data_IF_608579968058
#
_entry.id   IF_608579968058
#
_cell.length_a   1.000
_cell.length_b   1.000
_cell.length_c   1.000
_cell.angle_alpha   90.00
_cell.angle_beta   90.00
_cell.angle_gamma   90.00
#
_symmetry.space_group_name_H-M   'P 1'
#
loop_
_entity.id
_entity.type
_entity.pdbx_description
1 polymer ?
#
# COMPACT_ATOMS: atom_id res chain seq x y z
N UNK A 1 -7.30 0.30 28.89
CA UNK A 1 -6.70 0.19 27.36
C UNK A 1 -5.83 0.73 27.49
N UNK A 2 -4.24 0.48 27.87
CA UNK A 2 -2.78 0.81 27.34
C UNK A 2 -1.93 0.37 25.96
N UNK A 3 -2.53 1.79 25.18
CA UNK A 3 -1.51 1.33 24.13
C UNK A 3 0.33 1.20 24.27
N UNK A 4 0.75 -0.06 24.06
CA UNK A 4 1.98 -0.42 24.17
C UNK A 4 2.72 0.53 23.30
N UNK A 5 3.45 0.97 24.18
CA UNK A 5 4.29 2.27 23.32
C UNK A 5 5.76 1.77 22.61
N UNK A 6 5.58 1.33 21.52
CA UNK A 6 7.39 0.81 20.87
C UNK A 6 8.03 1.35 20.79
N UNK A 7 9.50 1.49 21.32
CA UNK A 7 10.25 1.58 21.10
C UNK A 7 10.97 3.35 21.10
N UNK A 8 11.46 3.17 22.32
CA UNK A 8 11.98 4.49 22.55
C UNK A 8 13.40 4.23 21.27
N UNK A 9 13.70 5.35 20.76
CA UNK A 9 15.13 5.18 20.06
C UNK A 9 16.12 5.27 20.92
N UNK A 10 17.55 5.06 21.00
CA UNK A 10 18.46 5.52 21.89
C UNK A 10 18.41 7.17 21.97
N UNK A 11 18.77 8.24 23.37
CA UNK A 11 18.42 9.09 23.48
C UNK A 11 19.02 10.14 22.44
N UNK A 12 20.09 10.35 21.79
CA UNK A 12 20.69 10.62 20.78
C UNK A 12 20.61 10.79 19.42
N UNK A 13 19.76 9.61 18.74
CA UNK A 13 19.22 9.39 17.63
C UNK A 13 18.20 10.00 17.25
N UNK A 14 18.37 11.02 15.88
CA UNK A 14 16.96 11.36 15.70
C UNK A 14 15.92 9.61 14.99
N UNK A 15 14.65 10.09 15.74
CA UNK A 15 14.06 9.08 14.63
C UNK A 15 13.32 9.29 13.65
N UNK A 16 13.24 8.72 12.27
CA UNK A 16 12.45 9.51 11.04
C UNK A 16 11.46 8.62 11.03
N UNK A 17 10.13 8.54 10.93
CA UNK A 17 9.18 7.75 10.22
C UNK A 17 8.16 8.13 9.29
N UNK A 18 8.74 7.58 8.34
CA UNK A 18 8.33 7.22 6.95
C UNK A 18 6.79 6.58 6.58
N UNK A 19 5.31 7.24 6.65
CA UNK A 19 4.25 7.00 6.78
C UNK A 19 4.04 6.74 5.26
N UNK A 20 3.43 4.92 4.58
CA UNK A 20 3.10 5.09 2.95
C UNK A 20 4.52 4.48 2.46
N UNK A 21 4.21 3.22 1.74
CA UNK A 21 5.71 2.60 1.13
C UNK A 21 5.47 2.62 -0.29
N UNK A 22 4.52 3.68 -0.63
CA UNK A 22 4.11 4.07 -2.33
C UNK A 22 5.92 4.17 -2.87
N UNK A 23 5.85 4.40 -3.93
CA UNK A 23 6.83 5.09 -4.58
C UNK A 23 7.74 6.19 -4.06
N UNK A 24 7.06 6.95 -3.86
CA UNK A 24 7.85 8.36 -2.60
C UNK A 24 8.50 8.02 -1.50
N UNK A 25 7.38 7.03 -0.92
CA UNK A 25 7.61 7.06 0.85
C UNK A 25 9.16 5.81 0.67
N UNK A 26 8.89 4.75 -0.03
CA UNK A 26 9.90 3.37 -0.49
C UNK A 26 11.34 4.44 -0.52
N UNK A 27 11.52 5.20 -2.00
CA UNK A 27 12.56 5.94 -2.29
C UNK A 27 13.20 7.00 -1.43
N UNK A 28 12.48 7.42 -0.43
CA UNK A 28 13.21 8.35 0.81
C UNK A 28 13.07 7.54 1.63
N UNK A 29 12.55 6.32 2.25
CA UNK A 29 13.13 5.38 3.18
C UNK A 29 14.27 4.86 2.76
N UNK A 30 14.46 4.52 1.28
CA UNK A 30 15.89 3.72 0.83
C UNK A 30 16.91 4.87 1.09
N UNK A 31 16.75 6.00 0.59
CA UNK A 31 17.41 6.88 0.58
C UNK A 31 18.23 7.50 1.83
N UNK A 32 17.14 7.39 2.82
CA UNK A 32 17.48 7.99 3.94
C UNK A 32 18.39 7.03 4.85
N UNK A 33 18.11 5.59 4.68
CA UNK A 33 18.28 4.38 4.92
C UNK A 33 19.92 4.36 4.92
N UNK A 34 20.20 4.67 3.75
CA UNK A 34 21.13 4.47 2.92
C UNK A 34 22.62 5.41 3.55
N UNK A 35 22.37 6.88 3.70
CA UNK A 35 22.81 8.15 3.81
C UNK A 35 22.86 8.32 5.23
N UNK A 36 22.08 7.51 5.95
CA UNK A 36 22.06 7.93 7.60
C UNK A 36 21.53 7.30 8.65
N UNK A 37 21.23 5.55 8.08
CA UNK A 37 20.56 4.73 8.75
C UNK A 37 21.71 3.90 9.03
N UNK A 38 22.45 3.10 7.99
CA UNK A 38 23.64 2.25 7.81
C UNK A 38 24.42 3.18 8.59
N UNK A 39 24.53 4.15 8.59
CA UNK A 39 25.58 5.30 9.11
C UNK A 39 25.67 5.58 10.65
N UNK A 40 24.56 4.91 11.32
CA UNK A 40 23.91 5.42 12.62
C UNK A 40 23.60 6.56 12.94
N UNK A 41 23.61 7.71 12.22
CA UNK A 41 22.77 8.98 12.36
C UNK A 41 21.53 8.98 12.15
N UNK A 42 20.45 8.44 11.79
CA UNK A 42 19.06 8.50 12.00
C UNK A 42 18.71 7.14 12.15
N UNK A 43 18.03 7.17 13.56
CA UNK A 43 16.95 5.63 12.72
C UNK A 43 15.93 6.11 11.97
N UNK A 44 15.37 5.30 10.42
CA UNK A 44 14.62 5.57 10.06
C UNK A 44 13.47 4.22 10.07
N UNK A 45 12.52 4.20 9.99
CA UNK A 45 11.30 3.29 10.04
C UNK A 45 10.32 3.68 9.06
N UNK A 46 9.97 2.64 7.94
CA UNK A 46 9.23 2.86 7.20
C UNK A 46 7.55 1.92 7.48
N UNK A 47 6.55 2.89 7.69
CA UNK A 47 5.15 2.30 7.68
C UNK A 47 4.38 2.12 7.02
N UNK A 48 3.68 1.03 6.51
CA UNK A 48 2.88 0.23 5.35
C UNK A 48 1.64 -0.47 5.97
N UNK A 49 0.78 -0.56 5.83
CA UNK A 49 -0.50 -1.54 5.39
C UNK A 49 -0.56 -2.84 4.73
N UNK A 50 0.57 -2.69 3.69
CA UNK A 50 1.03 -3.86 3.04
C UNK A 50 2.41 -4.36 3.36
N UNK A 51 2.58 -5.34 3.12
CA UNK A 51 4.17 -6.43 3.43
C UNK A 51 4.81 -5.68 2.42
N UNK A 52 4.27 -5.75 1.12
CA UNK A 52 5.18 -5.97 -0.40
C UNK A 52 4.53 -3.93 -1.03
N UNK A 53 5.21 -4.10 -1.73
CA UNK A 53 4.98 -2.59 -3.00
C UNK A 53 5.15 -3.42 -3.97
N UNK A 54 3.98 -3.12 -5.04
CA UNK A 54 3.62 -2.90 -6.09
C UNK A 54 3.22 -0.97 -6.44
N UNK A 55 4.29 -0.95 -7.68
CA UNK A 55 4.50 0.08 -8.24
C UNK A 55 3.04 0.29 -8.92
N UNK A 56 2.22 1.56 -8.61
CA UNK A 56 1.14 2.11 -8.67
C UNK A 56 0.55 2.03 -10.56
N UNK A 57 1.75 2.20 -11.24
CA UNK A 57 1.64 2.55 -12.51
C UNK A 57 1.47 1.15 -13.37
N UNK A 58 2.08 0.20 -12.48
CA UNK A 58 1.94 -1.10 -13.39
C UNK A 58 0.73 -2.20 -13.25
N UNK A 59 -0.43 -1.25 -12.22
CA UNK A 59 -1.65 -1.65 -12.19
C UNK A 59 -2.21 -2.14 -13.06
N UNK A 60 -2.84 -0.98 -14.80
CA UNK A 60 -2.79 -1.75 -16.07
C UNK A 60 -2.42 -2.67 -16.61
N UNK A 61 -1.08 -3.20 -16.15
CA UNK A 61 -0.72 -4.55 -17.02
C UNK A 61 -0.60 -5.37 -16.06
N UNK A 62 -1.56 -5.46 -14.59
CA UNK A 62 -2.20 -6.44 -14.04
C UNK A 62 -3.53 -6.78 -14.71
N UNK A 63 -4.04 -5.71 -14.62
CA UNK A 63 -5.87 -5.32 -15.07
C UNK A 63 -5.70 -5.92 -16.62
N UNK A 64 -4.57 -5.96 -17.63
CA UNK A 64 -5.07 -6.09 -18.94
C UNK A 64 -4.21 -7.81 -18.65
N UNK A 65 -3.72 -8.36 -17.98
CA UNK A 65 -3.18 -9.74 -17.72
C UNK A 65 -1.71 -9.66 -18.36
N UNK A 66 -0.67 -9.02 -18.57
CA UNK A 66 0.22 -8.99 -19.43
C UNK A 66 1.67 -9.10 -18.31
N UNK A 67 1.18 -8.57 -17.11
CA UNK A 67 2.32 -9.07 -16.11
C UNK A 67 1.71 -10.14 -14.96
N UNK A 68 2.96 -10.72 -14.74
CA UNK A 68 2.67 -11.68 -13.28
C UNK A 68 3.24 -11.13 -11.96
N UNK A 69 2.51 -10.80 -11.34
CA UNK A 69 2.56 -9.92 -9.89
C UNK A 69 4.04 -10.40 -9.04
N UNK A 70 3.96 -12.09 -8.59
CA UNK A 70 4.81 -12.45 -7.92
C UNK A 70 6.70 -12.48 -8.50
N UNK A 71 6.72 -11.61 -9.36
CA UNK A 71 8.11 -11.66 -9.94
C UNK A 71 7.95 -9.97 -9.83
N UNK A 72 7.30 -9.15 -9.54
CA UNK A 72 7.80 -7.77 -8.98
C UNK A 72 6.80 -6.99 -8.07
N UNK A 73 7.07 -8.23 -6.71
CA UNK A 73 6.52 -7.91 -5.75
C UNK A 73 8.28 -7.27 -4.58
N UNK A 74 8.21 -6.03 -4.11
CA UNK A 74 9.29 -5.55 -3.48
C UNK A 74 8.82 -5.98 -1.88
N UNK A 75 9.17 -6.89 -1.24
CA UNK A 75 9.38 -6.81 0.33
C UNK A 75 9.96 -5.74 1.03
N UNK A 76 9.14 -4.90 1.88
CA UNK A 76 9.39 -3.64 2.29
C UNK A 76 10.98 -4.37 3.50
N UNK A 77 10.41 -5.79 4.49
CA UNK A 77 11.44 -6.28 4.83
C UNK A 77 12.58 -5.88 4.46
N UNK A 78 12.95 -6.90 3.40
CA UNK A 78 14.23 -7.03 2.14
C UNK A 78 14.64 -6.08 1.87
N UNK A 79 13.86 -5.26 1.87
CA UNK A 79 14.57 -3.81 1.39
C UNK A 79 14.99 -2.63 2.73
N UNK A 80 14.67 -3.03 3.67
CA UNK A 80 14.64 -2.24 4.45
C UNK A 80 15.90 -2.85 5.77
N UNK A 81 16.42 -4.29 5.23
CA UNK A 81 17.72 -5.38 5.84
C UNK A 81 18.86 -4.76 4.70
N UNK A 82 18.51 -4.17 3.46
CA UNK A 82 19.65 -3.64 2.39
C UNK A 82 20.06 -2.14 2.48
N UNK A 83 18.67 -1.74 2.81
CA UNK A 83 19.06 -0.06 2.87
C UNK A 83 19.22 0.67 4.51
N UNK A 84 19.04 -0.24 4.95
CA UNK A 84 19.25 0.35 6.69
C UNK A 84 18.26 1.26 6.95
N UNK A 85 17.00 0.95 6.69
CA UNK A 85 15.57 1.59 7.57
C UNK A 85 14.82 -0.11 7.73
N UNK A 86 13.93 0.36 9.39
CA UNK A 86 13.31 -0.80 9.32
C UNK A 86 11.68 -1.04 8.96
N UNK A 87 11.25 -2.10 8.67
CA UNK A 87 9.85 -1.39 8.27
C UNK A 87 9.14 -2.60 9.54
N UNK A 88 7.94 -0.95 9.18
CA UNK A 88 6.50 -1.65 10.41
C UNK A 88 5.30 -1.59 9.89
N UNK A 89 5.13 -3.37 9.85
CA UNK A 89 3.79 -3.25 9.26
C UNK A 89 2.38 -2.91 10.22
N UNK A 90 1.39 -2.13 9.64
CA UNK A 90 0.65 -1.14 10.22
C UNK A 90 -0.44 -0.11 9.71
N UNK A 91 -1.86 -0.05 9.67
CA UNK A 91 -2.08 0.80 9.41
C UNK A 91 -2.31 2.30 9.84
N UNK A 92 -1.99 3.35 9.87
CA UNK A 92 -1.91 4.75 10.51
C UNK A 92 -3.40 5.33 10.51
N UNK A 93 -4.15 4.95 12.24
CA UNK A 93 -5.26 5.42 12.13
C UNK A 93 -5.40 6.82 12.95
N UNK A 94 -4.16 6.94 12.97
CA UNK A 94 -4.44 8.89 14.33
C UNK A 94 -2.84 9.22 15.32
N UNK A 95 -2.81 10.18 14.85
CA UNK A 95 -1.46 10.92 15.41
C UNK A 95 -2.09 11.87 16.46
N UNK A 96 -1.10 11.72 17.55
CA UNK A 96 -0.86 12.14 18.35
C UNK A 96 0.60 13.69 18.62
N UNK A 97 0.25 15.11 18.18
CA UNK A 97 1.38 15.47 17.64
C UNK A 97 2.05 16.08 19.06
N UNK A 98 1.23 16.01 20.15
CA UNK A 98 1.36 16.70 21.50
C UNK A 98 2.97 16.02 21.83
N UNK A 99 2.89 14.44 21.47
CA UNK A 99 3.51 13.47 21.89
C UNK A 99 4.45 13.10 20.66
N UNK A 100 4.59 13.86 19.46
CA UNK A 100 5.31 12.79 18.50
C UNK A 100 4.58 11.73 18.32
N UNK A 101 3.43 10.69 18.35
CA UNK A 101 3.41 9.76 18.05
C UNK A 101 2.24 9.40 16.96
N UNK A 102 2.63 8.03 15.94
CA UNK A 102 1.88 7.89 14.98
C UNK A 102 1.19 6.76 15.79
N UNK A 103 -0.11 6.58 16.06
CA UNK A 103 -0.93 5.33 16.02
C UNK A 103 -1.10 4.56 14.76
N UNK A 104 -0.60 2.82 15.32
CA UNK A 104 -1.04 1.85 14.45
C UNK A 104 -1.86 1.32 14.93
N UNK A 105 -3.19 0.84 13.54
CA UNK A 105 -4.17 -0.06 14.42
C UNK A 105 -3.52 -1.16 14.52
N UNK A 106 -4.11 -2.28 15.60
CA UNK A 106 -4.21 -3.63 15.71
C UNK A 106 -4.30 -4.29 13.89
N UNK A 107 -3.43 -5.54 14.36
CA UNK A 107 -3.40 -5.94 13.09
C UNK A 107 -3.84 -7.56 13.48
N UNK A 108 -5.00 -8.48 12.63
CA UNK A 108 -5.23 -9.81 12.89
C UNK A 108 -5.21 -10.89 11.53
N UNK A 109 -4.84 -11.89 11.79
CA UNK A 109 -5.62 -13.32 10.93
C UNK A 109 -6.75 -12.95 10.46
N UNK A 110 -6.74 -13.85 9.01
CA UNK A 110 -7.98 -14.06 8.43
C UNK A 110 -9.14 -14.73 9.35
N UNK A 111 -8.63 -15.22 10.68
CA UNK A 111 -10.15 -15.59 11.27
C UNK A 111 -10.00 -14.88 12.46
N UNK A 112 -9.45 -13.56 12.73
CA UNK A 112 -9.66 -12.54 13.52
C UNK A 112 -9.30 -12.69 14.70
N UNK A 113 -7.90 -13.86 14.87
CA UNK A 113 -6.87 -14.07 16.08
C UNK A 113 -5.89 -12.26 15.52
N UNK A 114 -5.60 -11.85 17.07
CA UNK A 114 -5.39 -10.72 16.74
C UNK A 114 -3.33 -11.10 16.65
N UNK A 115 -2.83 -10.27 15.86
CA UNK A 115 -1.05 -10.67 15.65
C UNK A 115 -0.58 -9.41 16.42
N UNK A 116 -1.19 -8.48 15.99
CA UNK A 116 -0.23 -7.27 16.94
C UNK A 116 -1.40 -6.02 17.43
N UNK A 117 -1.27 -5.94 18.60
CA UNK A 117 -2.32 -5.38 19.37
C UNK A 117 -1.92 -3.44 18.93
N UNK A 118 -3.24 -2.52 18.96
CA UNK A 118 -2.61 -1.18 18.42
C UNK A 118 -1.94 -0.72 19.36
N UNK A 119 -0.81 -0.12 18.70
CA UNK A 119 0.19 0.61 19.10
C UNK A 119 0.64 2.62 18.83
N UNK A 120 2.01 2.93 19.66
CA UNK A 120 2.21 3.98 19.15
C UNK A 120 3.63 3.73 18.81
N UNK A 121 3.90 4.81 17.92
CA UNK A 121 5.99 4.83 17.54
C UNK A 121 5.82 6.13 17.56
N UNK A 122 6.87 6.50 18.12
CA UNK A 122 7.69 7.80 18.68
C UNK A 122 8.62 8.13 17.42
N UNK A 123 8.30 10.46 16.95
CA UNK A 123 8.80 10.31 16.02
C UNK A 123 9.83 11.23 16.52
N UNK A 124 10.50 11.77 16.04
CA UNK A 124 11.34 13.41 15.81
C UNK A 124 10.84 13.55 14.44
N UNK A 125 10.68 13.12 13.17
CA UNK A 125 10.29 14.10 12.19
C UNK A 125 9.55 12.82 11.67
N UNK A 126 8.35 13.03 10.80
CA UNK A 126 7.38 12.68 10.54
C UNK A 126 6.82 12.67 9.19
N UNK A 127 7.09 11.91 7.99
CA UNK A 127 6.61 11.72 6.62
C UNK A 127 5.71 10.99 6.05
N UNK A 128 4.57 12.19 5.74
CA UNK A 128 3.14 11.46 5.35
C UNK A 128 3.42 11.24 4.03
N UNK A 129 3.48 10.45 3.54
CA UNK A 129 3.98 9.55 2.01
C UNK A 129 2.37 8.51 1.77
N UNK A 130 1.46 9.06 2.00
CA UNK A 130 0.52 7.46 2.00
C UNK A 130 -0.45 7.38 0.39
N UNK A 131 -0.29 8.56 -0.41
CA UNK A 131 -0.37 8.80 -1.87
C UNK A 131 -1.81 9.36 -2.05
N UNK A 132 -2.33 8.79 -3.09
CA UNK A 132 -3.53 9.12 -3.42
C UNK A 132 -4.58 7.94 -3.63
N UNK A 133 -6.12 8.05 -3.55
CA UNK A 133 -7.07 7.10 -4.01
C UNK A 133 -7.79 7.92 -5.39
N UNK A 134 -8.71 6.79 -5.85
CA UNK A 134 -9.71 7.36 -6.98
C UNK A 134 -10.58 8.44 -6.63
N UNK A 135 -11.16 9.30 -6.60
CA UNK A 135 -12.42 9.76 -6.39
C UNK A 135 -13.37 9.55 -7.02
N UNK A 136 -14.90 8.83 -6.99
CA UNK A 136 -16.07 9.01 -7.81
C UNK A 136 -16.63 10.67 -7.87
N UNK A 137 -15.74 11.56 -7.11
CA UNK A 137 -16.88 12.96 -7.32
C UNK A 137 -18.69 12.73 -6.82
N UNK A 138 -18.98 11.93 -6.06
CA UNK A 138 -20.10 11.31 -6.33
C UNK A 138 -21.06 11.65 -7.10
N UNK A 139 -20.40 10.67 -8.20
CA UNK A 139 -21.19 10.61 -9.58
C UNK A 139 -21.89 9.65 -9.53
N UNK A 140 -23.34 9.38 -9.83
CA UNK A 140 -24.35 8.30 -9.65
C UNK A 140 -23.77 7.40 -10.00
N UNK A 141 -23.71 6.02 -9.97
CA UNK A 141 -23.46 4.54 -10.62
C UNK A 141 -22.28 4.44 -10.34
N UNK A 142 -20.85 5.09 -10.38
CA UNK A 142 -19.61 4.92 -10.35
C UNK A 142 -19.24 3.97 -9.36
N UNK A 143 -19.96 3.87 -7.87
CA UNK A 143 -19.34 2.66 -6.84
C UNK A 143 -20.10 1.58 -7.49
N UNK A 144 -20.96 1.47 -7.90
CA UNK A 144 -22.15 0.08 -8.31
C UNK A 144 -21.41 -0.80 -9.53
N UNK A 145 -21.05 0.78 -10.68
CA UNK A 145 -20.48 0.12 -11.92
C UNK A 145 -19.02 0.20 -12.60
N UNK A 146 -18.44 1.28 -12.01
CA UNK A 146 -16.55 1.21 -12.32
C UNK A 146 -16.19 0.12 -11.09
N UNK A 147 -14.72 -0.17 -12.06
CA UNK A 147 -13.58 -0.70 -11.23
C UNK A 147 -12.88 0.50 -10.99
N UNK A 148 -11.92 0.63 -9.89
CA UNK A 148 -10.95 1.44 -9.53
C UNK A 148 -10.33 0.75 -9.93
N UNK A 149 -8.42 1.53 -10.59
CA UNK A 149 -7.47 0.89 -10.44
C UNK A 149 -6.25 1.38 -9.21
N UNK A 150 -6.64 1.48 -8.02
CA UNK A 150 -5.93 1.86 -7.19
C UNK A 150 -5.20 0.97 -6.23
N UNK A 151 -5.48 -0.77 -6.30
CA UNK A 151 -4.82 -1.63 -5.81
C UNK A 151 -4.93 -2.64 -6.45
N UNK A 152 -4.01 -4.22 -6.13
CA UNK A 152 -3.56 -5.01 -7.03
C UNK A 152 -4.99 -5.73 -6.94
N UNK A 153 -6.26 -5.73 -6.28
CA UNK A 153 -7.15 -6.76 -6.15
C UNK A 153 -8.36 -6.19 -6.89
N UNK A 154 -8.10 -4.83 -7.25
CA UNK A 154 -8.87 -3.71 -8.17
C UNK A 154 -9.06 -4.55 -9.57
N UNK A 155 -7.07 -4.87 -9.52
CA UNK A 155 -6.76 -4.62 -11.37
C UNK A 155 -6.92 -6.20 -11.28
N UNK A 156 -6.83 -6.54 -10.32
CA UNK A 156 -7.12 -8.60 -10.73
C UNK A 156 -8.47 -8.75 -10.92
N UNK A 157 -9.18 -8.13 -10.16
CA UNK A 157 -11.11 -8.38 -10.48
C UNK A 157 -11.43 -7.86 -11.66
N UNK A 158 -10.88 -6.32 -12.10
CA UNK A 158 -11.24 -5.95 -13.85
C UNK A 158 -10.60 -7.12 -14.45
N UNK A 159 -9.31 -7.64 -14.46
CA UNK A 159 -8.71 -8.78 -15.14
C UNK A 159 -9.83 -9.97 -15.52
N UNK A 160 -10.00 -10.31 -14.40
CA UNK A 160 -11.02 -11.46 -14.39
C UNK A 160 -12.63 -11.42 -15.25
N UNK A 161 -12.64 -9.77 -14.89
CA UNK A 161 -13.84 -9.67 -15.56
C UNK A 161 -14.38 -9.26 -17.03
N UNK A 162 -12.59 -8.95 -17.64
CA UNK A 162 -12.76 -8.79 -18.87
C UNK A 162 -12.71 -9.71 -19.45
N UNK A 163 -12.11 -11.45 -18.87
CA UNK A 163 -11.52 -12.31 -19.11
C UNK A 163 -12.87 -13.24 -19.16
N UNK A 164 -13.76 -12.86 -18.16
CA UNK A 164 -15.37 -13.43 -18.44
C UNK A 164 -16.21 -12.92 -19.58
N UNK A 165 -15.99 -11.74 -19.55
CA UNK A 165 -16.63 -11.05 -20.60
C UNK A 165 -16.46 -12.02 -22.22
N UNK A 166 -15.58 -12.26 -22.17
CA UNK A 166 -14.83 -12.51 -23.86
C UNK A 166 -14.81 -14.04 -23.32
N UNK A 167 -14.75 -15.26 -22.75
CA UNK A 167 -15.58 -16.45 -22.96
C UNK A 167 -17.24 -16.33 -22.97
N UNK A 168 -17.71 -15.12 -21.99
CA UNK A 168 -19.44 -15.44 -22.72
C UNK A 168 -19.31 -15.33 -24.06
N UNK A 169 -18.48 -14.02 -24.55
CA UNK A 169 -19.08 -13.69 -26.03
C UNK A 169 -18.60 -14.67 -26.90
N UNK A 170 -17.76 -15.68 -26.71
CA UNK A 170 -17.30 -16.74 -27.42
C UNK A 170 -18.03 -17.88 -27.15
N UNK A 171 -19.21 -18.56 -26.30
CA UNK A 171 -19.73 -19.46 -25.84
C UNK A 171 -21.27 -18.78 -25.72
N UNK A 172 -21.39 -17.46 -26.82
CA UNK A 172 -22.73 -17.50 -26.77
C UNK A 172 -23.33 -17.66 -28.15
N UNK A 173 -24.69 -18.14 -28.62
CA UNK A 173 -25.10 -18.51 -29.70
C UNK A 173 -25.49 -16.87 -30.97
N UNK A 174 -24.82 -16.91 -31.58
CA UNK A 174 -24.93 -15.53 -32.44
C UNK A 174 -23.53 -14.87 -32.12
N UNK A 175 -23.63 -13.76 -32.93
CA UNK A 175 -22.21 -12.11 -32.90
C UNK A 175 -22.59 -11.41 -31.74
N UNK A 176 -21.25 -11.12 -31.57
CA UNK A 176 -20.78 -10.38 -30.14
C UNK A 176 -22.13 -8.94 -30.60
N UNK A 177 -22.69 -8.38 -29.26
CA UNK A 177 -23.64 -7.05 -29.73
C UNK A 177 -22.66 -5.73 -29.58
N UNK A 178 -23.64 -5.15 -30.56
CA UNK A 178 -22.56 -3.65 -29.90
C UNK A 178 -22.77 -3.68 -28.39
N UNK A 179 -21.18 -3.06 -28.03
CA UNK A 179 -21.10 -2.53 -26.67
C UNK A 179 -20.75 -3.59 -25.63
N UNK A 180 -20.88 -4.80 -26.24
CA UNK A 180 -21.10 -5.72 -25.36
C UNK A 180 -19.42 -6.28 -24.83
N UNK A 181 -18.34 -5.92 -25.49
CA UNK A 181 -17.32 -5.82 -24.83
C UNK A 181 -16.37 -4.39 -24.73
N UNK A 182 -17.11 -3.71 -24.95
CA UNK A 182 -16.58 -2.09 -24.96
C UNK A 182 -15.98 -2.18 -23.33
N UNK A 183 -14.90 -1.50 -23.27
CA UNK A 183 -14.19 -1.10 -22.29
C UNK A 183 -13.82 0.31 -22.47
N UNK A 184 -14.50 1.63 -21.49
CA UNK A 184 -14.56 2.50 -21.18
C UNK A 184 -13.10 2.99 -19.73
N UNK A 185 -12.24 3.63 -20.15
CA UNK A 185 -10.96 4.13 -19.47
C UNK A 185 -11.54 5.48 -19.15
N UNK A 186 -11.78 6.23 -17.40
CA UNK A 186 -11.66 7.46 -17.62
C UNK A 186 -11.09 7.65 -16.53
N UNK A 187 -9.91 8.97 -16.73
CA UNK A 187 -9.05 9.42 -15.86
C UNK A 187 -7.55 9.87 -16.58
#
# INVERSE_FOLDING_TARGET
>A
NGSRTLLVPKPEMTHIVVVGGGAGGLELATTLGNKLGKKGKAAITLVDKSRTHIWKPLLHEIAAGSMDVDQHELEYMAQGHWHGFKFRYGELIGLNRANKQVILAATFYEEGREITPQRALVYDILVIAIGSVSNDFGTPGVKEHAIMLDTQVQAEKFNRRLLNACVRAQAQEGPVRPGQLDVTIIG
#
